data_IF_580129828310
#
_entry.id   IF_580129828310
#
_cell.length_a   1.000
_cell.length_b   1.000
_cell.length_c   1.000
_cell.angle_alpha   90.00
_cell.angle_beta   90.00
_cell.angle_gamma   90.00
#
_symmetry.space_group_name_H-M   'P 1'
#
loop_
_entity.id
_entity.type
_entity.pdbx_description
1 polymer ?
#
# COMPACT_ATOMS: atom_id res chain seq x y z
N UNK A 1 11.23 5.47 36.45
CA UNK A 1 9.94 5.14 35.94
C UNK A 1 10.28 3.59 34.84
N UNK A 2 10.31 2.71 34.89
CA UNK A 2 10.40 1.41 33.84
C UNK A 2 8.81 2.23 32.69
N UNK A 3 9.61 2.71 31.22
CA UNK A 3 8.32 3.29 30.65
C UNK A 3 7.82 1.52 29.99
N UNK A 4 6.93 1.65 29.67
CA UNK A 4 6.44 0.46 29.47
C UNK A 4 6.78 -0.02 27.56
N UNK A 5 6.86 -1.35 27.25
CA UNK A 5 7.64 -1.88 26.15
C UNK A 5 6.15 -1.32 25.18
N UNK A 6 6.14 -0.94 24.35
CA UNK A 6 5.13 -0.24 23.14
C UNK A 6 4.85 -1.57 22.59
N UNK A 7 3.52 -1.71 22.47
CA UNK A 7 3.05 -2.78 21.70
C UNK A 7 2.30 -2.64 20.85
N UNK A 8 2.49 -3.52 19.22
CA UNK A 8 1.79 -2.88 17.69
C UNK A 8 0.28 -2.46 18.09
N UNK A 9 0.33 -1.87 17.76
CA UNK A 9 -1.43 -1.01 17.16
C UNK A 9 -1.80 -1.88 16.39
N UNK A 10 -3.39 -1.81 16.42
CA UNK A 10 -4.20 -2.56 15.09
C UNK A 10 -4.62 -1.80 14.29
N UNK A 11 -4.17 -1.94 12.81
CA UNK A 11 -4.20 -1.33 11.85
C UNK A 11 -5.66 -1.97 11.41
N UNK A 12 -6.16 -0.18 10.50
CA UNK A 12 -7.56 -0.58 9.96
C UNK A 12 -7.67 -1.73 8.91
N UNK A 13 -8.33 -2.69 8.75
CA UNK A 13 -8.77 -3.70 7.98
C UNK A 13 -8.99 -3.46 6.76
N UNK A 14 -9.93 -2.32 6.38
CA UNK A 14 -10.25 -1.38 4.89
C UNK A 14 -9.96 -0.12 5.08
N UNK A 15 -9.31 0.24 3.90
CA UNK A 15 -9.28 1.41 3.58
C UNK A 15 -8.65 1.99 1.80
N UNK A 16 -8.69 3.44 1.92
CA UNK A 16 -8.11 3.36 0.36
C UNK A 16 -7.42 4.84 0.70
N UNK A 17 -6.16 4.45 -0.26
CA UNK A 17 -4.85 6.10 -0.15
C UNK A 17 -4.71 6.16 -1.57
N UNK A 18 -4.11 7.13 -1.55
CA UNK A 18 -3.07 7.70 -2.52
C UNK A 18 -1.17 6.71 -2.35
N UNK A 19 -0.72 6.10 -3.08
CA UNK A 19 0.12 5.44 -2.70
C UNK A 19 1.44 6.43 -3.69
N UNK A 20 2.86 5.69 -2.77
CA UNK A 20 3.97 5.97 -3.78
C UNK A 20 4.70 5.16 -3.66
N UNK A 21 4.88 4.10 -4.40
CA UNK A 21 5.63 3.05 -4.52
C UNK A 21 6.90 3.20 -5.32
N UNK A 22 7.78 2.81 -4.53
CA UNK A 22 9.37 3.25 -5.38
C UNK A 22 10.50 1.78 -5.18
N UNK A 23 10.48 1.27 -6.50
CA UNK A 23 11.28 0.00 -6.29
C UNK A 23 12.53 0.23 -7.20
N UNK A 24 13.73 0.27 -6.32
CA UNK A 24 15.22 0.59 -6.16
C UNK A 24 15.62 -0.54 -7.67
N UNK A 25 15.39 -1.63 -7.41
CA UNK A 25 16.20 -2.66 -8.54
C UNK A 25 15.78 -2.36 -9.95
N UNK A 26 14.51 -1.33 -10.02
CA UNK A 26 14.01 -1.69 -11.32
C UNK A 26 14.10 -0.39 -11.65
N UNK A 27 14.32 0.91 -11.18
CA UNK A 27 14.34 2.35 -10.66
C UNK A 27 12.83 3.07 -11.33
N UNK A 28 11.90 1.81 -10.76
CA UNK A 28 10.46 1.89 -11.35
C UNK A 28 9.40 2.90 -10.09
N UNK A 29 8.98 4.05 -10.40
CA UNK A 29 8.01 4.37 -9.31
C UNK A 29 6.47 4.20 -9.70
N UNK A 30 5.52 3.86 -8.72
CA UNK A 30 4.13 4.02 -9.13
C UNK A 30 3.62 5.05 -8.72
N UNK A 31 2.82 5.64 -9.02
CA UNK A 31 1.78 6.67 -8.72
C UNK A 31 0.40 5.98 -8.92
N UNK A 32 -0.52 5.73 -6.97
CA UNK A 32 -1.83 5.43 -7.81
C UNK A 32 -2.70 5.39 -6.16
N UNK A 33 -3.77 5.10 -6.76
CA UNK A 33 -4.77 4.49 -5.38
C UNK A 33 -4.78 3.58 -5.58
N UNK A 34 -4.97 2.94 -4.02
CA UNK A 34 -4.53 1.86 -3.60
C UNK A 34 -6.05 1.63 -2.77
N UNK A 35 -6.46 0.84 -3.12
CA UNK A 35 -8.08 -0.17 -2.18
C UNK A 35 -7.77 -1.38 -1.49
N UNK A 36 -7.64 -1.48 -0.23
CA UNK A 36 -7.00 -2.41 0.44
C UNK A 36 -7.95 -2.81 1.51
N UNK A 37 -8.22 -4.52 1.75
CA UNK A 37 -9.53 -5.11 2.21
C UNK A 37 -8.81 -6.38 2.82
N UNK A 38 -8.61 -6.11 3.93
CA UNK A 38 -7.83 -7.61 4.35
C UNK A 38 -8.91 -8.46 5.13
N UNK A 39 -10.15 -8.36 5.11
CA UNK A 39 -11.40 -8.55 5.26
C UNK A 39 -11.47 -10.35 4.50
N UNK A 40 -11.20 -9.56 3.11
CA UNK A 40 -11.60 -10.30 1.63
C UNK A 40 -10.12 -10.30 0.82
N UNK A 41 -8.67 -10.48 1.94
CA UNK A 41 -7.37 -10.50 1.21
C UNK A 41 -7.94 -9.98 -0.59
N UNK A 42 -7.83 -8.56 -0.51
CA UNK A 42 -7.99 -8.18 -2.16
C UNK A 42 -7.49 -7.01 -1.99
N UNK A 43 -6.96 -6.37 -2.83
CA UNK A 43 -6.30 -5.53 -3.00
C UNK A 43 -6.51 -4.79 -4.50
N UNK A 44 -6.96 -3.30 -4.59
CA UNK A 44 -6.29 -2.68 -6.07
C UNK A 44 -5.69 -1.74 -6.18
N UNK A 45 -4.94 -1.87 -6.90
CA UNK A 45 -3.97 -0.78 -7.48
C UNK A 45 -4.83 -0.14 -8.86
N UNK A 46 -4.98 1.36 -8.35
CA UNK A 46 -5.49 2.05 -10.11
C UNK A 46 -3.61 3.17 -10.17
N UNK A 47 -2.96 2.70 -11.03
CA UNK A 47 -2.24 3.84 -11.06
C UNK A 47 -2.49 5.17 -11.87
N UNK A 48 -1.96 6.01 -11.65
CA UNK A 48 -1.96 7.41 -12.20
C UNK A 48 -0.84 7.70 -13.14
N UNK A 49 -0.60 8.64 -14.42
CA UNK A 49 -0.06 9.49 -15.08
C UNK A 49 -0.37 10.65 -14.90
N UNK A 50 0.59 11.12 -14.92
CA UNK A 50 0.84 12.67 -15.04
C UNK A 50 0.31 13.00 -16.87
N UNK A 51 -0.03 14.33 -16.51
CA UNK A 51 -0.83 15.00 -18.42
C UNK A 51 0.29 15.23 -19.32
N UNK A 52 0.61 13.93 -20.20
CA UNK A 52 1.25 14.01 -21.36
C UNK A 52 2.58 12.98 -21.06
N UNK A 53 2.33 12.38 -20.19
CA UNK A 53 3.34 10.47 -20.05
C UNK A 53 2.63 9.84 -21.25
N UNK A 54 3.23 9.06 -21.93
CA UNK A 54 2.75 8.33 -22.57
C UNK A 54 3.27 6.87 -22.23
N UNK A 55 3.83 6.50 -21.11
CA UNK A 55 3.56 5.31 -20.54
C UNK A 55 2.36 4.60 -20.07
N UNK A 56 2.46 3.13 -20.57
CA UNK A 56 1.13 2.07 -20.07
C UNK A 56 0.52 2.47 -18.53
N UNK A 57 -0.58 2.26 -18.33
CA UNK A 57 -0.80 2.57 -16.80
C UNK A 57 -1.89 1.44 -16.66
N UNK A 58 -2.46 0.68 -15.41
CA UNK A 58 -2.84 -0.25 -14.93
C UNK A 58 -3.95 -0.29 -14.22
N UNK A 59 -4.75 -1.12 -13.72
CA UNK A 59 -5.76 -1.35 -12.34
C UNK A 59 -5.16 -3.01 -12.65
N UNK A 60 -5.02 -2.85 -11.70
CA UNK A 60 -4.43 -4.55 -10.97
C UNK A 60 -5.22 -4.81 -9.92
N UNK A 61 -6.22 -5.82 -10.08
CA UNK A 61 -7.35 -6.08 -8.65
C UNK A 61 -6.78 -7.41 -8.62
N UNK A 62 -5.97 -7.67 -6.78
CA UNK A 62 -5.42 -8.78 -6.83
C UNK A 62 -6.44 -9.85 -5.74
N UNK A 63 -6.90 -10.52 -5.75
CA UNK A 63 -7.29 -11.31 -5.08
C UNK A 63 -6.76 -12.78 -4.70
N UNK A 64 -6.51 -12.75 -3.41
CA UNK A 64 -5.89 -13.57 -3.06
C UNK A 64 -6.30 -15.00 -2.30
N UNK A 65 -7.88 -14.74 -2.17
CA UNK A 65 -8.46 -15.94 -1.61
C UNK A 65 -8.48 -17.14 -2.79
N UNK A 66 -8.77 -16.46 -4.16
CA UNK A 66 -8.55 -16.79 -5.50
C UNK A 66 -7.38 -17.22 -6.24
N UNK A 67 -6.03 -16.89 -5.49
CA UNK A 67 -4.87 -17.02 -6.19
C UNK A 67 -4.96 -16.07 -7.32
N UNK A 68 -5.48 -15.14 -7.48
CA UNK A 68 -5.92 -14.66 -9.04
C UNK A 68 -5.83 -12.78 -9.23
N UNK A 69 -5.28 -12.50 -10.16
CA UNK A 69 -4.39 -11.52 -10.45
C UNK A 69 -5.60 -10.71 -11.87
N UNK A 70 -6.20 -9.73 -12.17
CA UNK A 70 -6.40 -9.40 -13.17
C UNK A 70 -5.79 -7.71 -13.30
N UNK A 71 -5.78 -7.31 -14.32
CA UNK A 71 -4.73 -6.79 -14.72
C UNK A 71 -5.08 -5.80 -16.36
N UNK A 72 -5.64 -4.76 -16.11
CA UNK A 72 -6.19 -3.85 -17.04
C UNK A 72 -4.88 -2.78 -17.87
N UNK A 73 -5.09 -2.70 -19.10
CA UNK A 73 -3.86 -1.71 -19.15
C UNK A 73 -4.86 -0.65 -20.25
N UNK A 74 -5.20 0.35 -19.58
CA UNK A 74 -5.22 1.46 -19.96
C UNK A 74 -5.49 2.20 -21.56
N UNK A 75 -4.32 2.19 -21.54
CA UNK A 75 -3.66 2.22 -23.27
C UNK A 75 -4.31 1.39 -24.27
N UNK A 76 -4.10 0.14 -23.86
CA UNK A 76 -4.36 -0.95 -24.97
C UNK A 76 -5.70 -1.61 -25.14
N UNK A 77 -6.49 -0.96 -23.60
CA UNK A 77 -7.64 -1.27 -23.58
C UNK A 77 -7.84 -2.96 -23.66
N UNK A 78 -6.65 -3.72 -23.04
CA UNK A 78 -7.05 -5.14 -22.76
C UNK A 78 -6.98 -5.73 -21.24
N UNK A 79 -7.48 -6.55 -20.96
CA UNK A 79 -7.65 -7.10 -19.73
C UNK A 79 -7.25 -8.72 -19.64
N UNK A 80 -5.99 -8.94 -18.69
CA UNK A 80 -5.27 -10.20 -18.69
C UNK A 80 -5.68 -10.44 -17.22
N UNK A 81 -5.34 -11.67 -17.14
CA UNK A 81 -5.83 -13.22 -15.92
C UNK A 81 -4.73 -13.85 -15.33
N UNK A 82 -4.06 -13.70 -14.75
CA UNK A 82 -2.96 -14.30 -14.11
C UNK A 82 -3.20 -14.76 -13.24
N UNK A 83 -1.98 -16.50 -12.90
CA UNK A 83 -1.99 -16.57 -11.15
C UNK A 83 -1.48 -15.69 -10.52
N UNK A 84 -2.05 -15.72 -9.48
CA UNK A 84 -0.93 -14.50 -8.52
C UNK A 84 -0.36 -15.43 -7.63
N UNK A 85 1.22 -15.00 -7.57
CA UNK A 85 2.18 -15.44 -7.12
C UNK A 85 2.66 -15.19 -5.91
N UNK A 86 2.34 -14.43 -4.96
CA UNK A 86 2.87 -13.43 -3.44
C UNK A 86 1.55 -14.13 -2.67
N UNK A 87 1.97 -14.54 -1.65
CA UNK A 87 1.35 -14.63 -0.61
C UNK A 87 0.90 -12.97 0.04
N UNK A 88 -0.83 -12.99 0.45
CA UNK A 88 -1.33 -12.12 1.34
C UNK A 88 -0.56 -11.70 2.29
N UNK A 89 -0.52 -10.27 2.43
CA UNK A 89 0.52 -10.00 3.52
C UNK A 89 -0.57 -8.61 3.87
N UNK A 90 -1.08 -8.55 5.41
CA UNK A 90 -1.11 -7.21 5.84
C UNK A 90 -0.30 -5.93 5.76
N UNK A 91 -0.95 -5.12 5.49
CA UNK A 91 -0.51 -3.44 6.22
C UNK A 91 -0.68 -3.48 7.34
N UNK A 92 0.36 -3.74 8.01
CA UNK A 92 0.22 -4.07 9.86
C UNK A 92 1.15 -4.70 10.34
N UNK A 93 1.20 -4.06 11.91
CA UNK A 93 2.85 -4.48 12.94
C UNK A 93 2.77 -5.82 12.83
N UNK A 94 3.35 -6.46 12.60
CA UNK A 94 3.40 -8.02 13.08
C UNK A 94 3.66 -8.40 15.00
N UNK A 95 2.68 -9.32 15.54
CA UNK A 95 3.20 -9.32 16.87
C UNK A 95 4.08 -9.33 17.64
N UNK A 96 5.28 -9.73 16.81
CA UNK A 96 6.30 -10.12 17.77
C UNK A 96 7.87 -9.52 17.24
N UNK A 97 7.13 -8.20 16.17
CA UNK A 97 7.79 -6.64 15.68
C UNK A 97 8.46 -6.31 16.98
N UNK A 98 9.82 -6.03 16.60
CA UNK A 98 10.72 -4.90 17.85
C UNK A 98 10.28 -3.78 17.65
N UNK A 99 10.02 -2.82 18.33
CA UNK A 99 10.11 -1.06 18.37
C UNK A 99 11.88 -0.70 18.61
N UNK A 100 12.22 0.31 17.25
CA UNK A 100 13.33 1.40 17.34
C UNK A 100 13.00 2.44 17.64
N UNK A 101 12.20 2.54 18.23
CA UNK A 101 11.80 4.27 18.49
C UNK A 101 10.47 4.78 18.11
N UNK A 102 10.37 5.83 18.51
CA UNK A 102 9.20 6.96 18.03
C UNK A 102 9.55 8.45 18.11
N UNK A 103 9.16 8.78 16.95
CA UNK A 103 9.65 10.01 16.36
C UNK A 103 8.57 10.93 16.27
N UNK A 104 8.47 12.15 16.24
CA UNK A 104 7.80 13.00 15.63
C UNK A 104 7.63 13.97 13.58
N UNK A 105 6.58 13.63 13.45
CA UNK A 105 6.75 13.92 12.27
C UNK A 105 5.70 15.57 11.96
N UNK A 106 6.53 16.59 11.76
CA UNK A 106 6.38 17.88 11.87
C UNK A 106 6.59 18.64 12.78
N UNK A 107 5.91 19.61 13.92
CA UNK A 107 6.51 20.40 14.75
C UNK A 107 5.37 20.03 15.73
N UNK A 108 6.24 20.26 16.93
CA UNK A 108 5.39 19.88 18.35
C UNK A 108 5.07 20.98 19.17
N UNK A 109 5.35 22.00 18.20
CA UNK A 109 5.84 23.80 18.91
C UNK A 109 4.06 24.10 18.74
N UNK A 110 2.89 23.26 18.17
CA UNK A 110 1.70 23.90 18.34
C UNK A 110 0.96 22.88 17.65
N UNK A 111 -0.22 22.86 18.26
CA UNK A 111 -1.02 21.51 18.31
C UNK A 111 -2.08 21.45 17.21
N UNK A 112 -1.69 20.60 16.54
CA UNK A 112 -2.29 19.72 15.09
C UNK A 112 -1.29 19.90 14.04
N UNK A 113 -0.20 20.27 14.56
CA UNK A 113 1.13 20.80 13.26
C UNK A 113 2.05 19.81 13.24
N UNK A 114 1.85 18.43 13.97
CA UNK A 114 2.76 17.28 14.74
C UNK A 114 1.75 15.97 14.70
N UNK A 115 2.58 14.72 14.34
CA UNK A 115 1.94 13.70 14.50
C UNK A 115 2.92 12.70 15.11
N UNK A 116 2.81 12.00 16.00
CA UNK A 116 3.54 11.36 16.91
C UNK A 116 3.53 9.80 16.61
#
# INVERSE_FOLDING_TARGET
VAAQQPQPCVTPQQWEANIFDYSEPNRFMVRGRLSYDATNHRERLLEEVEVGDDREYYDVIALFDLQTEFIYNYKAHNCSRQPLTRPWRDFGIRPDARSFGEAYIGTSALPGLGLL
#
